data_IF_575978232861
#
_entry.id   IF_575978232861
#
_cell.length_a   1.000
_cell.length_b   1.000
_cell.length_c   1.000
_cell.angle_alpha   90.00
_cell.angle_beta   90.00
_cell.angle_gamma   90.00
#
_symmetry.space_group_name_H-M   'P 1'
#
loop_
_entity.id
_entity.type
_entity.pdbx_description
1 polymer ?
#
# COMPACT_ATOMS: atom_id res chain seq x y z
N UNK A 1 16.52 53.52 -7.36
CA UNK A 1 16.29 52.63 -8.33
C UNK A 1 15.67 51.02 -7.65
N UNK A 2 14.62 50.30 -7.83
CA UNK A 2 14.09 49.46 -6.97
C UNK A 2 14.58 48.51 -7.14
N UNK A 3 14.83 47.49 -6.46
CA UNK A 3 15.41 46.46 -6.11
C UNK A 3 14.67 44.85 -6.72
N UNK A 4 13.68 45.14 -7.11
CA UNK A 4 12.85 44.10 -7.95
C UNK A 4 12.91 44.08 -9.11
N UNK A 5 13.75 44.54 -9.89
CA UNK A 5 13.76 44.82 -10.76
C UNK A 5 14.92 43.81 -11.64
N UNK A 6 15.69 43.92 -10.75
CA UNK A 6 16.86 42.81 -10.51
C UNK A 6 16.77 41.16 -10.54
N UNK A 7 15.11 40.77 -10.17
CA UNK A 7 14.69 39.76 -10.30
C UNK A 7 13.85 38.70 -11.56
N UNK A 8 14.46 37.51 -11.91
CA UNK A 8 13.37 36.82 -12.89
C UNK A 8 11.93 36.20 -11.81
N UNK A 9 11.25 37.23 -12.44
CA UNK A 9 9.90 36.70 -11.54
C UNK A 9 9.00 36.13 -12.68
N UNK A 10 9.04 34.88 -12.38
CA UNK A 10 8.25 33.55 -13.04
C UNK A 10 6.99 33.46 -12.38
N UNK A 11 5.80 33.06 -13.14
CA UNK A 11 4.63 32.72 -12.70
C UNK A 11 4.81 31.27 -12.63
N UNK A 12 4.28 30.83 -11.77
CA UNK A 12 4.03 29.30 -10.79
C UNK A 12 3.03 28.90 -11.08
N UNK A 13 1.85 28.26 -11.86
CA UNK A 13 1.60 27.24 -11.82
C UNK A 13 1.25 26.29 -10.99
N UNK A 14 1.18 25.89 -9.35
CA UNK A 14 1.69 24.46 -8.96
C UNK A 14 0.29 23.60 -9.09
N UNK A 15 -0.05 22.59 -9.76
CA UNK A 15 -0.69 21.31 -9.59
C UNK A 15 -0.59 21.17 -8.51
N UNK A 16 -1.58 21.66 -7.60
CA UNK A 16 -2.18 21.56 -6.35
C UNK A 16 -2.88 19.62 -6.10
N UNK A 17 -3.41 19.20 -7.63
CA UNK A 17 -4.04 18.36 -7.41
C UNK A 17 -3.52 16.90 -8.37
N UNK A 18 -2.52 16.11 -7.85
CA UNK A 18 -2.34 15.02 -8.27
C UNK A 18 -3.93 14.26 -8.90
N UNK A 19 -2.91 13.67 -10.58
CA UNK A 19 -4.45 12.90 -11.17
C UNK A 19 -4.92 12.01 -10.51
N UNK A 20 -6.25 11.21 -10.52
CA UNK A 20 -6.62 10.25 -9.93
C UNK A 20 -5.52 8.81 -10.02
N UNK A 21 -5.39 8.68 -11.17
CA UNK A 21 -4.29 7.94 -11.49
C UNK A 21 -2.90 7.89 -10.64
N UNK A 22 -2.09 9.16 -10.69
CA UNK A 22 -0.80 9.53 -10.06
C UNK A 22 -1.36 9.06 -8.55
N UNK A 23 -2.37 9.64 -7.92
CA UNK A 23 -2.82 9.80 -6.40
C UNK A 23 -2.56 7.79 -6.08
N UNK A 24 -3.57 7.06 -7.31
CA UNK A 24 -3.91 5.42 -6.97
C UNK A 24 -2.72 5.10 -6.33
N UNK A 25 -1.65 5.33 -7.75
CA UNK A 25 -0.16 4.83 -7.92
C UNK A 25 0.51 5.11 -6.37
N UNK A 26 0.81 6.03 -6.45
CA UNK A 26 1.50 6.71 -4.98
C UNK A 26 1.07 6.13 -3.31
N UNK A 27 -0.18 5.95 -3.49
CA UNK A 27 -1.20 4.96 -2.60
C UNK A 27 -0.61 3.54 -2.62
N UNK A 28 -0.19 2.83 -3.62
CA UNK A 28 -0.38 1.38 -4.18
C UNK A 28 1.26 1.53 -3.52
N UNK A 29 2.22 2.22 -3.75
CA UNK A 29 3.55 2.30 -3.84
C UNK A 29 3.93 2.45 -2.13
N UNK A 30 3.29 3.37 -1.30
CA UNK A 30 3.44 3.03 0.06
C UNK A 30 3.13 2.04 0.50
N UNK A 31 1.82 1.16 0.49
CA UNK A 31 1.76 0.37 0.76
C UNK A 31 2.55 -1.01 0.12
N UNK A 32 2.99 -1.26 -0.64
CA UNK A 32 4.08 -1.96 -1.04
C UNK A 32 5.37 -1.99 -0.56
N UNK A 33 5.96 -0.61 -0.19
CA UNK A 33 6.88 -0.46 0.78
C UNK A 33 6.83 -0.58 2.06
N UNK A 34 5.57 -0.81 2.71
CA UNK A 34 5.45 -0.74 3.93
C UNK A 34 5.29 -2.88 4.27
N UNK A 35 5.48 -3.24 3.12
CA UNK A 35 5.02 -4.30 2.81
C UNK A 35 6.40 -5.51 2.70
N UNK A 36 7.19 -4.09 2.10
CA UNK A 36 8.41 -4.90 2.33
C UNK A 36 9.22 -5.08 3.37
N UNK A 37 8.91 -3.87 4.86
CA UNK A 37 9.30 -3.81 5.82
C UNK A 37 8.70 -4.87 6.69
N UNK A 38 6.93 -5.37 6.35
CA UNK A 38 6.49 -6.13 6.96
C UNK A 38 7.52 -7.40 6.47
N UNK A 39 8.07 -7.71 5.44
CA UNK A 39 8.44 -9.14 4.80
C UNK A 39 10.24 -9.06 5.89
N UNK A 40 11.08 -7.49 5.64
CA UNK A 40 12.24 -7.83 6.85
C UNK A 40 12.02 -8.50 8.11
N UNK A 41 10.85 -7.68 9.02
CA UNK A 41 10.47 -8.31 9.82
C UNK A 41 9.91 -9.67 10.32
N UNK A 42 9.49 -10.48 9.38
CA UNK A 42 8.94 -11.60 9.13
C UNK A 42 10.58 -12.48 8.82
N UNK A 43 11.32 -11.95 8.10
CA UNK A 43 12.22 -13.12 8.11
C UNK A 43 13.44 -13.05 9.70
N UNK A 44 12.99 -12.25 10.27
CA UNK A 44 13.90 -11.81 11.71
C UNK A 44 13.03 -12.55 13.15
N UNK A 45 11.78 -13.06 12.66
CA UNK A 45 10.90 -14.00 12.88
C UNK A 45 9.79 -12.42 13.60
N UNK A 46 10.00 -11.46 13.97
CA UNK A 46 9.02 -10.67 14.49
C UNK A 46 8.09 -9.79 13.46
N UNK A 47 6.79 -9.16 13.78
CA UNK A 47 5.96 -8.84 13.77
C UNK A 47 6.21 -7.25 13.47
N UNK A 48 6.05 -6.85 11.77
CA UNK A 48 5.82 -5.23 11.94
C UNK A 48 4.78 -4.44 12.16
N UNK A 49 4.70 -3.24 13.31
CA UNK A 49 3.93 -2.85 13.77
C UNK A 49 4.02 -1.58 13.83
N UNK A 50 2.65 -0.67 12.99
CA UNK A 50 3.14 1.21 13.53
C UNK A 50 2.37 1.45 14.12
N UNK A 51 2.57 2.58 14.60
CA UNK A 51 2.02 3.44 15.76
C UNK A 51 1.31 4.15 14.89
N UNK A 52 -0.28 4.07 14.71
CA UNK A 52 -1.59 4.64 14.65
C UNK A 52 -2.34 5.59 15.56
N UNK A 53 -2.88 6.66 15.27
CA UNK A 53 -3.58 7.37 16.49
C UNK A 53 -4.80 6.84 16.12
N UNK A 54 -5.73 6.36 17.01
CA UNK A 54 -6.81 5.53 17.52
C UNK A 54 -7.91 6.65 18.20
N UNK A 55 -9.02 7.12 17.94
CA UNK A 55 -10.18 7.40 18.53
C UNK A 55 -10.45 6.36 19.48
N UNK A 56 -10.34 6.94 21.09
CA UNK A 56 -10.75 5.55 22.32
C UNK A 56 -11.74 6.88 23.03
N UNK A 57 -12.62 6.03 24.01
CA UNK A 57 -13.19 6.61 25.18
C UNK A 57 -12.75 6.70 26.30
N UNK A 58 -11.96 7.91 27.09
CA UNK A 58 -11.85 7.66 28.07
C UNK A 58 -12.25 7.33 28.98
N UNK A 59 -12.36 7.10 30.66
CA UNK A 59 -12.67 7.06 31.80
C UNK A 59 -13.89 7.95 32.29
N UNK A 60 -13.22 9.43 31.72
CA UNK A 60 -14.64 10.42 31.58
C UNK A 60 -15.88 10.25 30.50
N UNK A 61 -15.89 9.60 29.28
CA UNK A 61 -16.64 9.58 28.69
C UNK A 61 -16.15 10.09 27.38
N UNK A 62 -15.52 10.92 27.24
CA UNK A 62 -14.90 11.64 26.05
C UNK A 62 -13.77 11.36 24.83
N UNK A 63 -14.22 11.48 23.60
CA UNK A 63 -13.36 10.94 22.68
C UNK A 63 -11.97 11.65 22.60
N UNK A 64 -10.64 10.83 22.80
CA UNK A 64 -9.53 10.97 23.23
C UNK A 64 -8.34 10.45 21.65
N UNK A 65 -7.79 10.94 21.05
CA UNK A 65 -7.24 10.53 20.17
C UNK A 65 -5.95 10.36 21.17
N UNK A 66 -5.75 8.86 21.34
CA UNK A 66 -4.28 8.06 21.64
C UNK A 66 -3.69 7.32 20.36
N UNK A 67 -2.20 7.08 20.39
CA UNK A 67 -1.60 6.80 20.11
C UNK A 67 -1.07 4.98 20.22
N UNK A 68 -1.73 4.14 19.02
CA UNK A 68 -1.48 2.85 19.89
C UNK A 68 -0.97 1.94 18.62
N UNK A 69 -0.09 0.89 19.00
CA UNK A 69 0.38 0.29 18.01
C UNK A 69 -0.30 -0.86 17.43
N UNK A 70 -0.20 -0.71 16.07
CA UNK A 70 -0.92 -1.52 15.50
C UNK A 70 -0.26 -2.54 13.92
N UNK A 71 -0.76 -3.93 14.24
CA UNK A 71 0.46 -4.56 13.36
C UNK A 71 0.09 -4.51 11.96
N UNK A 72 0.69 -4.50 11.46
CA UNK A 72 0.20 -4.39 9.43
C UNK A 72 0.38 -6.02 9.37
N UNK A 73 -0.95 -6.22 8.30
CA UNK A 73 -1.61 -7.62 8.18
C UNK A 73 -0.36 -8.07 6.99
N UNK A 74 0.53 -8.91 6.88
CA UNK A 74 1.17 -9.23 5.69
C UNK A 74 0.35 -9.18 4.21
N UNK A 75 0.44 -9.12 3.18
CA UNK A 75 0.24 -9.50 2.09
C UNK A 75 0.97 -10.71 1.53
N UNK A 76 1.41 -11.37 2.29
CA UNK A 76 1.81 -12.79 2.21
C UNK A 76 1.70 -13.64 3.07
N UNK A 77 1.51 -15.15 3.04
CA UNK A 77 1.05 -16.32 3.89
C UNK A 77 1.78 -17.66 3.13
N UNK A 78 1.65 -18.14 4.10
CA UNK A 78 2.75 -19.47 3.75
C UNK A 78 1.37 -21.06 4.08
N UNK A 79 1.44 -21.45 2.30
CA UNK A 79 0.32 -22.44 2.27
C UNK A 79 1.16 -23.32 1.18
N UNK A 80 1.11 -24.56 0.74
CA UNK A 80 1.13 -25.83 -0.01
C UNK A 80 2.33 -25.82 0.02
N UNK A 81 3.46 -25.91 1.39
CA UNK A 81 4.91 -25.83 1.22
C UNK A 81 5.43 -24.37 0.78
N UNK A 82 4.93 -23.62 0.55
CA UNK A 82 5.86 -22.32 0.35
C UNK A 82 4.92 -21.13 0.47
N UNK A 83 5.06 -19.80 -0.01
CA UNK A 83 4.52 -18.22 0.37
C UNK A 83 3.75 -18.44 -0.92
N UNK A 84 2.35 -17.27 -0.82
CA UNK A 84 1.51 -16.77 -1.59
C UNK A 84 2.05 -14.93 -1.42
N UNK A 85 2.56 -14.60 -2.36
CA UNK A 85 2.19 -12.77 -2.64
C UNK A 85 1.35 -11.92 -3.13
N UNK A 86 0.12 -11.82 -2.25
CA UNK A 86 -0.83 -10.89 -3.17
C UNK A 86 -0.93 -9.86 -2.57
N UNK A 87 -0.96 -8.97 -4.27
CA UNK A 87 -0.71 -7.42 -4.14
C UNK A 87 -2.54 -6.78 -3.99
N UNK A 88 -2.27 -6.08 -3.26
CA UNK A 88 -3.51 -5.28 -2.47
C UNK A 88 -3.66 -3.85 -2.72
N UNK A 89 -5.13 -3.29 -3.46
CA UNK A 89 -5.07 -2.11 -3.18
C UNK A 89 -6.11 -1.60 -2.12
N UNK A 90 -5.53 -1.34 -0.87
CA UNK A 90 -6.71 -0.59 0.57
C UNK A 90 -6.71 -2.55 1.17
N UNK A 91 -8.60 -2.56 0.73
CA UNK A 91 -8.38 -4.03 1.17
C UNK A 91 -8.71 -4.67 0.56
N UNK A 92 -8.49 -4.89 -0.82
CA UNK A 92 -9.04 -5.72 -2.34
C UNK A 92 -7.68 -6.22 -2.84
N UNK A 93 -7.83 -7.43 -2.85
CA UNK A 93 -6.59 -7.91 -3.64
C UNK A 93 -6.61 -7.73 -5.27
N UNK A 94 -5.63 -7.36 -5.74
CA UNK A 94 -5.33 -7.08 -7.06
C UNK A 94 -5.51 -8.09 -8.21
N UNK A 95 -5.72 -8.85 -9.35
CA UNK A 95 -5.61 -9.77 -9.84
C UNK A 95 -4.53 -9.39 -11.22
N UNK A 96 -3.35 -9.83 -10.86
CA UNK A 96 -2.06 -9.77 -11.36
C UNK A 96 -2.31 -10.39 -13.35
N UNK A 97 -2.60 -11.33 -13.12
CA UNK A 97 -3.21 -11.83 -14.37
C UNK A 97 -4.81 -12.51 -14.64
N UNK A 98 -5.30 -13.13 -16.13
CA UNK A 98 -6.28 -13.69 -16.01
C UNK A 98 -6.62 -14.54 -14.72
N UNK A 99 -5.67 -15.50 -14.43
CA UNK A 99 -5.74 -16.80 -13.88
C UNK A 99 -5.36 -16.61 -12.43
N UNK A 100 -5.07 -15.50 -11.74
CA UNK A 100 -4.37 -15.74 -10.74
C UNK A 100 -4.34 -13.87 -10.09
N UNK A 101 -4.05 -14.25 -8.35
CA UNK A 101 -4.24 -13.05 -7.84
C UNK A 101 -2.89 -12.85 -6.91
N UNK A 102 -2.29 -13.95 -6.78
CA UNK A 102 -1.20 -14.45 -6.06
C UNK A 102 0.30 -14.83 -6.60
N UNK A 103 1.31 -14.33 -6.59
CA UNK A 103 2.48 -14.90 -6.83
C UNK A 103 3.35 -15.81 -5.90
N UNK A 104 3.24 -17.25 -6.39
CA UNK A 104 3.69 -18.45 -5.55
C UNK A 104 5.41 -17.98 -5.12
N UNK A 105 6.04 -18.36 -3.79
CA UNK A 105 7.33 -18.66 -4.08
C UNK A 105 7.72 -19.88 -3.05
N UNK A 106 8.75 -20.46 -3.17
CA UNK A 106 8.98 -21.25 -2.20
C UNK A 106 9.51 -21.38 -0.74
N UNK A 107 10.44 -20.50 -0.67
CA UNK A 107 11.17 -19.35 0.48
C UNK A 107 10.52 -18.39 1.20
N UNK A 108 10.45 -18.17 2.37
CA UNK A 108 10.26 -16.49 2.58
C UNK A 108 11.29 -15.73 2.32
N UNK A 109 12.25 -15.81 1.99
CA UNK A 109 13.48 -15.21 1.29
C UNK A 109 12.90 -14.45 0.01
N UNK A 110 12.14 -15.35 -0.77
CA UNK A 110 11.99 -15.03 -2.04
C UNK A 110 10.73 -13.86 -1.55
N UNK A 111 10.41 -13.82 -0.68
CA UNK A 111 8.73 -13.21 -0.67
C UNK A 111 9.16 -11.07 -1.23
N UNK A 112 10.67 -11.23 -0.27
CA UNK A 112 11.27 -9.39 -0.38
C UNK A 112 11.45 -9.09 -1.99
N UNK A 113 11.79 -9.90 -2.86
CA UNK A 113 12.55 -9.75 -4.09
C UNK A 113 10.79 -9.90 -4.88
N UNK A 114 10.25 -10.26 -4.47
CA UNK A 114 8.46 -10.19 -5.12
C UNK A 114 8.36 -9.25 -5.06
N UNK A 115 7.64 -8.54 -4.21
CA UNK A 115 7.34 -7.28 -3.82
C UNK A 115 7.96 -6.05 -4.31
N UNK A 116 9.42 -5.88 -4.25
CA UNK A 116 10.32 -5.43 -5.05
C UNK A 116 9.80 -4.79 -6.74
N UNK A 117 9.28 -6.24 -7.45
CA UNK A 117 9.67 -6.34 -8.47
C UNK A 117 7.95 -5.41 -8.96
N UNK A 118 7.21 -5.79 -7.60
CA UNK A 118 5.95 -5.15 -7.42
C UNK A 118 5.64 -3.84 -7.58
N UNK A 119 7.14 -3.30 -6.72
CA UNK A 119 7.70 -2.02 -6.73
C UNK A 119 7.16 -1.30 -7.42
N UNK A 120 8.63 -1.83 -8.82
CA UNK A 120 8.92 -1.56 -9.98
C UNK A 120 7.71 -1.34 -11.27
N UNK A 121 7.13 -2.09 -10.99
CA UNK A 121 5.48 -2.82 -11.94
C UNK A 121 4.94 -1.12 -11.75
N UNK A 122 4.85 -1.10 -10.13
CA UNK A 122 3.94 0.31 -9.70
C UNK A 122 4.21 0.94 -10.02
N UNK A 123 5.58 1.51 -10.17
CA UNK A 123 6.43 2.89 -10.45
C UNK A 123 6.31 2.77 -12.19
N UNK A 124 6.36 2.25 -12.74
CA UNK A 124 5.92 1.89 -14.70
C UNK A 124 4.65 1.98 -14.80
N UNK A 125 3.93 1.95 -13.78
CA UNK A 125 2.01 2.22 -14.06
C UNK A 125 1.66 1.35 -14.67
N UNK A 126 2.88 0.15 -14.90
CA UNK A 126 1.99 -1.45 -15.21
C UNK A 126 0.95 -1.85 -14.16
N UNK A 127 0.36 -1.60 -12.74
CA UNK A 127 -0.38 -1.92 -12.11
C UNK A 127 -1.74 -0.96 -11.84
N UNK A 128 -1.54 0.14 -12.70
CA UNK A 128 -2.75 1.04 -13.21
C UNK A 128 -4.07 0.49 -13.37
N UNK A 129 -4.03 -0.64 -14.85
CA UNK A 129 -5.07 -0.69 -15.19
C UNK A 129 -5.97 -1.93 -14.29
N UNK A 130 -4.66 -2.65 -13.64
CA UNK A 130 -5.54 -3.52 -12.30
C UNK A 130 -5.72 -2.95 -11.49
N UNK A 131 -5.96 -1.94 -10.94
CA UNK A 131 -6.14 -1.45 -9.77
C UNK A 131 -7.43 -0.41 -9.67
N UNK A 132 -7.61 0.00 -11.18
CA UNK A 132 -8.51 0.12 -11.77
C UNK A 132 -10.14 -0.41 -11.43
N UNK A 133 -9.80 -1.41 -12.53
CA UNK A 133 -10.57 -3.09 -12.33
C UNK A 133 -10.82 -3.33 -10.90
N UNK A 134 -9.99 -3.43 -9.58
CA UNK A 134 -9.88 -3.81 -8.38
C UNK A 134 -10.84 -2.95 -7.78
N UNK A 135 -10.87 -1.43 -8.22
CA UNK A 135 -12.00 -0.35 -7.29
C UNK A 135 -13.53 -0.75 -8.13
N UNK A 136 -13.29 -1.05 -9.55
CA UNK A 136 -14.87 -1.13 -10.03
C UNK A 136 -15.17 -2.15 -9.43
N UNK A 137 -14.44 -3.18 -9.32
CA UNK A 137 -15.68 -4.72 -9.29
C UNK A 137 -16.15 -4.67 -7.90
N UNK A 138 -17.51 -4.90 -8.56
CA UNK A 138 -18.58 -5.26 -7.58
C UNK A 138 -18.13 -6.28 -5.84
N UNK A 139 -18.00 -5.18 -4.64
CA UNK A 139 -18.24 -5.72 -3.33
C UNK A 139 -18.60 -7.18 -3.49
N UNK A 140 -17.87 -8.54 -3.52
CA UNK A 140 -17.79 -9.56 -3.16
C UNK A 140 -18.63 -10.35 -1.73
N UNK A 141 -20.38 -10.10 -1.80
CA UNK A 141 -21.29 -10.08 -0.89
C UNK A 141 -20.56 -12.35 -0.55
N UNK A 142 -19.55 -11.99 0.78
CA UNK A 142 -19.58 -13.08 0.86
C UNK A 142 -20.61 -13.49 1.41
N UNK A 143 -21.49 -14.64 0.89
CA UNK A 143 -22.18 -15.62 1.73
C UNK A 143 -21.92 -16.48 2.20
N UNK A 144 -21.29 -16.25 3.58
CA UNK A 144 -20.95 -17.29 4.29
C UNK A 144 -22.41 -18.03 4.93
N UNK A 145 -22.26 -19.52 4.49
CA UNK A 145 -24.24 -20.25 4.65
C UNK A 145 -23.04 -20.70 6.16
#
# INVERSE_FOLDING_TARGET
MSSLAKLTIKPVTRQTKLSPIEARRTKLLTAINEQIEVAEAAMRGEQYAVTAPRWTKNEAGERVRVQRQKVVRSWFFEQDGGFYVQCKYGSKPISLSKDGNAVFVKQLVDVKPVLETLRSAAVNGELDAYVAMAINAPKSRDKST
#
